data_IF_316675152845
#
_entry.id   IF_316675152845
#
_cell.length_a   1.000
_cell.length_b   1.000
_cell.length_c   1.000
_cell.angle_alpha   90.00
_cell.angle_beta   90.00
_cell.angle_gamma   90.00
#
_symmetry.space_group_name_H-M   'P 1'
#
loop_
_entity.id
_entity.type
_entity.pdbx_description
1 polymer ?
#
# COMPACT_ATOMS: atom_id res chain seq x y z
N UNK A 1 14.02 -0.22 -6.65
CA UNK A 1 13.08 -1.24 -5.22
C UNK A 1 13.55 -0.93 -3.83
N UNK A 2 14.67 -0.92 -4.06
CA UNK A 2 14.96 -0.83 -2.35
C UNK A 2 14.13 1.06 -1.04
N UNK A 3 13.30 1.49 -2.31
CA UNK A 3 13.00 2.68 -1.83
C UNK A 3 11.47 2.63 -1.27
N UNK A 4 11.05 1.88 -2.01
CA UNK A 4 9.88 1.71 -1.60
C UNK A 4 9.16 0.99 -0.55
N UNK A 5 10.37 0.09 0.16
CA UNK A 5 9.87 -1.05 1.21
C UNK A 5 10.80 -0.07 2.46
N UNK A 6 11.60 0.96 2.35
CA UNK A 6 11.99 1.36 2.92
C UNK A 6 10.74 2.85 3.33
N UNK A 7 10.57 3.05 2.64
CA UNK A 7 9.16 4.29 2.40
C UNK A 7 8.23 4.02 3.29
N UNK A 8 7.87 2.70 2.90
CA UNK A 8 6.51 2.55 3.36
C UNK A 8 6.61 1.84 4.11
N UNK A 9 6.89 2.03 5.67
CA UNK A 9 7.03 1.04 6.91
C UNK A 9 6.19 0.57 7.63
N UNK A 10 5.17 -0.55 7.11
CA UNK A 10 4.06 -0.64 7.52
C UNK A 10 3.17 -1.22 6.67
N UNK A 11 3.46 -1.29 5.11
CA UNK A 11 3.30 -2.23 4.08
C UNK A 11 4.06 -3.28 3.96
N UNK A 12 2.96 -4.74 3.43
CA UNK A 12 3.63 -5.63 2.66
C UNK A 12 3.76 -5.72 1.52
N UNK A 13 4.36 -5.33 0.56
CA UNK A 13 5.17 -4.86 -1.08
C UNK A 13 5.36 -6.25 -1.21
N UNK A 14 4.92 -6.62 -2.32
CA UNK A 14 5.10 -7.49 -3.21
C UNK A 14 5.33 -7.80 -4.48
N UNK A 15 5.60 -8.85 -5.21
CA UNK A 15 5.57 -9.10 -6.49
C UNK A 15 4.67 -10.14 -7.07
N UNK A 16 3.68 -10.23 -7.40
CA UNK A 16 3.15 -11.76 -8.02
C UNK A 16 4.21 -12.25 -9.04
N UNK A 17 3.65 -13.36 -9.30
CA UNK A 17 4.51 -14.24 -10.27
C UNK A 17 3.30 -14.79 -11.18
N UNK A 18 3.38 -14.77 -12.31
CA UNK A 18 2.38 -15.53 -12.85
C UNK A 18 2.98 -17.12 -13.23
N UNK A 19 1.70 -17.82 -13.68
CA UNK A 19 1.72 -19.52 -13.62
C UNK A 19 2.91 -19.70 -14.75
N UNK A 20 3.05 -18.84 -15.49
CA UNK A 20 4.51 -18.84 -16.66
C UNK A 20 5.47 -18.37 -16.35
N UNK A 21 6.08 -17.91 -14.86
CA UNK A 21 7.23 -17.81 -14.46
C UNK A 21 7.47 -16.21 -14.74
N UNK A 22 6.54 -15.47 -15.36
CA UNK A 22 6.86 -13.82 -15.52
C UNK A 22 6.57 -12.89 -14.66
N UNK A 23 7.10 -11.78 -14.12
CA UNK A 23 7.11 -11.28 -13.71
C UNK A 23 5.36 -10.65 -13.54
N UNK A 24 4.82 -10.48 -12.25
CA UNK A 24 3.11 -10.10 -12.31
C UNK A 24 2.81 -9.23 -12.35
N UNK A 25 1.56 -8.35 -11.78
CA UNK A 25 1.63 -7.25 -10.70
C UNK A 25 2.12 -6.88 -9.41
N UNK A 26 2.59 -5.64 -9.09
CA UNK A 26 2.62 -5.59 -7.55
C UNK A 26 1.54 -5.39 -6.54
N UNK A 27 1.85 -5.62 -5.35
CA UNK A 27 0.60 -5.67 -4.48
C UNK A 27 1.21 -4.78 -3.04
N UNK A 28 0.67 -4.30 -2.83
CA UNK A 28 0.63 -3.58 -1.03
C UNK A 28 -0.26 -4.26 -0.48
N UNK A 29 -0.14 -4.55 0.53
CA UNK A 29 -0.93 -4.68 1.58
C UNK A 29 -0.81 -3.67 2.71
N UNK A 30 -1.45 -2.44 2.64
CA UNK A 30 -1.36 -1.28 4.29
C UNK A 30 -2.68 -2.27 5.39
N UNK A 31 -1.67 -2.77 6.19
CA UNK A 31 -2.32 -3.09 7.79
C UNK A 31 -2.46 -2.02 8.76
N UNK A 32 -3.68 -1.32 8.43
CA UNK A 32 -4.26 -0.31 8.91
C UNK A 32 -5.28 -1.08 10.78
N UNK A 33 -4.38 -1.26 12.16
CA UNK A 33 -4.72 -1.49 12.97
C UNK A 33 -6.10 -0.45 13.66
N UNK A 34 -5.83 1.33 13.28
CA UNK A 34 -6.71 2.17 13.66
C UNK A 34 -7.82 1.89 12.69
N UNK A 35 -7.77 1.27 11.49
CA UNK A 35 -9.02 1.57 11.06
C UNK A 35 -10.11 -0.09 11.06
N UNK A 36 -8.97 -1.33 11.66
CA UNK A 36 -9.89 -2.36 11.29
C UNK A 36 -9.54 -2.70 9.87
N UNK A 37 -9.14 -2.38 9.02
CA UNK A 37 -9.13 -2.99 7.97
C UNK A 37 -7.81 -3.32 6.65
N UNK A 38 -7.34 -3.91 6.26
CA UNK A 38 -6.08 -4.20 5.47
C UNK A 38 -6.72 -4.07 4.15
N UNK A 39 -6.15 -2.79 3.44
CA UNK A 39 -6.42 -1.65 2.04
C UNK A 39 -5.09 -2.90 1.34
N UNK A 40 -5.16 -3.40 0.15
CA UNK A 40 -4.76 -3.66 -0.55
C UNK A 40 -4.99 -3.08 -1.86
N UNK A 41 -3.61 -2.78 -2.57
CA UNK A 41 -3.27 -2.58 -3.84
C UNK A 41 -2.95 -3.13 -4.86
N UNK A 42 -3.33 -3.59 -6.25
CA UNK A 42 -2.84 -4.50 -7.18
C UNK A 42 -2.42 -3.37 -7.83
N UNK A 43 -1.38 -3.75 -8.58
CA UNK A 43 -1.00 -2.16 -9.85
C UNK A 43 -0.03 -3.04 -10.72
N UNK A 44 -0.19 -2.57 -12.29
CA UNK A 44 0.98 -3.15 -13.13
C UNK A 44 2.16 -2.81 -12.85
N UNK A 45 2.56 -1.45 -13.07
CA UNK A 45 3.72 -0.73 -12.36
C UNK A 45 4.70 -0.19 -10.72
N UNK A 46 5.68 -0.34 -10.95
CA UNK A 46 6.01 0.34 -9.46
C UNK A 46 5.20 1.64 -9.21
N UNK A 47 5.44 2.37 -10.45
CA UNK A 47 5.19 3.97 -9.89
C UNK A 47 3.60 4.48 -9.65
N UNK A 48 3.19 3.45 -10.52
CA UNK A 48 1.33 3.05 -9.95
C UNK A 48 1.12 3.05 -8.74
N UNK A 49 1.85 1.68 -8.05
CA UNK A 49 2.04 1.42 -6.66
C UNK A 49 2.70 2.71 -6.05
N UNK A 50 3.32 3.27 -6.35
CA UNK A 50 3.95 4.98 -5.40
C UNK A 50 3.01 5.34 -5.44
N UNK A 51 1.87 6.06 -6.17
CA UNK A 51 1.18 6.78 -6.09
C UNK A 51 -0.01 6.85 -5.65
N UNK A 52 -0.45 5.22 -5.55
CA UNK A 52 -1.46 4.70 -4.96
C UNK A 52 -1.32 5.04 -3.41
N UNK A 53 0.07 4.23 -2.89
CA UNK A 53 0.27 4.28 -1.34
C UNK A 53 0.41 6.06 -1.13
N UNK A 54 0.77 6.79 -1.76
CA UNK A 54 1.19 8.50 -1.61
C UNK A 54 -0.44 9.17 -1.09
N UNK A 55 -1.55 8.35 -2.09
CA UNK A 55 -3.09 9.19 -2.13
C UNK A 55 -3.34 8.24 -0.46
N UNK A 56 -3.04 7.39 -0.38
CA UNK A 56 -3.82 6.58 0.86
C UNK A 56 -2.95 7.27 1.77
N UNK A 57 -1.53 7.63 2.16
CA UNK A 57 -1.19 7.86 3.27
C UNK A 57 -1.94 9.73 3.31
N UNK A 58 -2.26 10.27 2.44
CA UNK A 58 -2.97 11.30 2.39
C UNK A 58 -4.66 11.75 3.18
N UNK A 59 -4.90 10.33 2.73
CA UNK A 59 -6.42 10.32 2.87
C UNK A 59 -6.63 9.61 4.74
N UNK A 60 -5.41 9.14 4.67
CA UNK A 60 -5.00 8.51 6.74
C UNK A 60 -4.27 9.97 7.20
N UNK A 61 -3.82 10.62 6.99
CA UNK A 61 -3.58 11.81 7.53
C UNK A 61 -4.54 12.53 7.19
N UNK A 62 -5.87 13.03 6.48
CA UNK A 62 -6.47 13.59 6.40
C UNK A 62 -7.55 12.92 7.95
N UNK A 63 -7.87 12.08 7.52
CA UNK A 63 -8.89 11.14 8.85
C UNK A 63 -8.31 11.07 9.79
N UNK A 64 -6.91 11.43 10.12
CA UNK A 64 -6.54 11.57 12.03
C UNK A 64 -7.14 13.22 12.35
N UNK A 65 -7.34 13.69 11.92
CA UNK A 65 -7.91 15.18 12.12
C UNK A 65 -9.25 14.66 12.87
N UNK A 66 -9.95 13.84 12.48
CA UNK A 66 -11.45 13.40 13.16
C UNK A 66 -11.53 12.01 13.38
N UNK A 67 -10.90 11.66 14.35
CA UNK A 67 -11.08 10.44 15.00
C UNK A 67 -10.47 10.55 16.50
N UNK A 68 -10.75 11.55 17.13
CA UNK A 68 -11.56 11.81 18.88
C UNK A 68 -12.80 11.60 18.54
N UNK A 69 -13.04 10.59 19.80
CA UNK A 69 -14.35 10.59 20.04
C UNK A 69 -14.93 9.67 19.19
N UNK A 70 -15.27 8.12 19.15
CA UNK A 70 -15.95 7.65 20.26
C UNK A 70 -15.92 6.31 20.96
#
# INVERSE_FOLDING_TARGET
>A
MRGLREEFTGHRIWRALRSDGSSGEWVATLHDPAAGVDATVICRGSEELRAALVHERQRAAGRSVEKRAW
#
